data_IF_967870900110
#
_entry.id   IF_967870900110
#
_cell.length_a   1.000
_cell.length_b   1.000
_cell.length_c   1.000
_cell.angle_alpha   90.00
_cell.angle_beta   90.00
_cell.angle_gamma   90.00
#
_symmetry.space_group_name_H-M   'P 1'
#
loop_
_entity.id
_entity.type
_entity.pdbx_description
1 polymer ?
#
# COMPACT_ATOMS: atom_id res chain seq x y z
N UNK A 1 10.05 -36.46 -0.71
CA UNK A 1 8.40 -35.78 -1.32
C UNK A 1 7.40 -35.92 0.42
N UNK A 2 7.51 -35.22 1.30
CA UNK A 2 6.45 -35.38 2.50
C UNK A 2 4.66 -35.88 1.74
N UNK A 3 3.75 -36.85 1.94
CA UNK A 3 2.75 -36.76 2.18
C UNK A 3 1.84 -35.79 2.83
N UNK A 4 1.19 -35.02 2.30
CA UNK A 4 0.31 -33.87 2.97
C UNK A 4 -1.30 -34.44 2.62
N UNK A 5 -2.14 -34.95 3.91
CA UNK A 5 -3.21 -35.79 4.04
C UNK A 5 -3.93 -34.98 4.37
N UNK A 6 -4.10 -33.28 4.53
CA UNK A 6 -4.96 -31.82 5.25
C UNK A 6 -5.73 -31.81 3.38
N UNK A 7 -6.56 -31.14 3.89
CA UNK A 7 -6.94 -30.14 2.46
C UNK A 7 -6.30 -29.32 1.82
N UNK A 8 -6.35 -28.85 0.87
CA UNK A 8 -5.59 -28.07 0.11
C UNK A 8 -6.64 -26.84 -0.89
N UNK A 9 -6.88 -25.81 -1.04
CA UNK A 9 -7.65 -25.33 -1.83
C UNK A 9 -6.88 -24.02 -2.73
N UNK A 10 -7.19 -23.74 -3.41
CA UNK A 10 -6.32 -23.01 -4.33
C UNK A 10 -6.86 -21.24 -4.32
N UNK A 11 -6.69 -20.32 -3.85
CA UNK A 11 -7.23 -19.00 -3.02
C UNK A 11 -6.78 -17.92 -4.02
N UNK A 12 -6.97 -17.99 -5.55
CA UNK A 12 -6.14 -17.71 -6.36
C UNK A 12 -6.99 -16.31 -7.50
N UNK A 13 -9.02 -16.11 -6.66
CA UNK A 13 -9.74 -15.32 -7.01
C UNK A 13 -9.96 -14.40 -5.67
N UNK A 14 -11.05 -13.62 -5.87
CA UNK A 14 -11.71 -12.46 -5.06
C UNK A 14 -12.81 -13.59 -4.18
N UNK A 15 -13.33 -14.25 -5.29
CA UNK A 15 -14.33 -15.22 -5.00
C UNK A 15 -14.15 -16.62 -3.33
N UNK A 16 -12.71 -17.37 -4.14
CA UNK A 16 -12.13 -18.20 -3.43
C UNK A 16 -11.71 -17.67 -2.46
N UNK A 17 -11.47 -16.26 -2.15
CA UNK A 17 -10.83 -15.88 -0.76
C UNK A 17 -11.67 -15.55 0.16
N UNK A 18 -12.89 -15.03 -0.49
CA UNK A 18 -14.57 -15.13 0.37
C UNK A 18 -15.02 -15.82 1.00
N UNK A 19 -14.04 -17.06 0.55
CA UNK A 19 -15.43 -18.78 1.04
C UNK A 19 -14.49 -19.47 1.82
N UNK A 20 -13.14 -18.60 2.25
CA UNK A 20 -12.35 -19.19 3.23
C UNK A 20 -12.33 -17.90 4.22
N UNK A 21 -12.41 -17.32 4.48
CA UNK A 21 -12.47 -16.34 5.49
C UNK A 21 -13.39 -16.09 6.58
N UNK A 22 -12.94 -16.20 7.50
CA UNK A 22 -13.77 -16.67 9.26
C UNK A 22 -14.89 -16.15 9.19
N UNK A 23 -14.76 -14.23 8.91
CA UNK A 23 -15.50 -13.42 9.39
C UNK A 23 -15.71 -12.83 7.51
N UNK A 24 -17.13 -12.63 7.66
CA UNK A 24 -17.67 -11.71 6.76
C UNK A 24 -16.75 -10.17 5.97
N UNK A 25 -16.38 -9.67 7.36
CA UNK A 25 -15.62 -8.17 6.96
C UNK A 25 -14.01 -8.22 7.51
N UNK A 26 -13.07 -8.12 7.17
CA UNK A 26 -11.83 -7.46 7.64
C UNK A 26 -11.65 -6.22 7.23
N UNK A 27 -10.68 -5.36 8.40
CA UNK A 27 -10.68 -4.20 8.45
C UNK A 27 -12.08 -3.75 9.00
N UNK A 28 -11.48 -1.95 8.67
CA UNK A 28 -13.27 -1.27 8.96
C UNK A 28 -13.96 -1.22 8.19
N UNK A 29 -15.35 -2.05 8.48
CA UNK A 29 -16.12 -2.65 7.33
C UNK A 29 -17.32 -2.55 8.57
N UNK A 30 -18.74 -1.92 8.16
CA UNK A 30 -19.99 -2.46 8.97
C UNK A 30 -21.04 -2.87 7.57
N UNK A 31 -21.39 -4.08 7.64
CA UNK A 31 -22.59 -4.39 6.73
C UNK A 31 -23.74 -4.57 7.45
N UNK A 32 -25.30 -3.72 6.94
CA UNK A 32 -26.25 -3.74 7.93
C UNK A 32 -26.78 -5.34 7.34
N UNK A 33 -27.86 -5.38 8.44
CA UNK A 33 -28.78 -6.61 8.43
C UNK A 33 -29.18 -7.48 7.31
N UNK A 34 -28.99 -6.62 6.29
CA UNK A 34 -29.73 -6.99 5.18
C UNK A 34 -28.89 -7.44 4.21
N UNK A 35 -27.79 -7.17 4.38
CA UNK A 35 -26.61 -7.87 3.67
C UNK A 35 -27.11 -9.21 3.54
N UNK A 36 -26.58 -9.67 2.30
CA UNK A 36 -26.82 -11.32 2.27
C UNK A 36 -25.17 -12.06 1.16
N UNK A 37 -24.92 -12.43 1.90
CA UNK A 37 -23.67 -13.21 1.27
C UNK A 37 -22.71 -12.31 0.18
N UNK A 38 -22.31 -11.01 1.35
CA UNK A 38 -21.50 -10.64 1.26
C UNK A 38 -20.03 -10.24 1.67
N UNK A 39 -18.89 -9.89 1.67
CA UNK A 39 -17.34 -9.70 1.86
C UNK A 39 -16.96 -8.99 2.13
N UNK A 40 -15.80 -8.01 2.89
CA UNK A 40 -15.76 -6.55 2.85
C UNK A 40 -14.13 -6.87 3.16
N UNK A 41 -13.31 -6.93 2.26
CA UNK A 41 -11.74 -6.76 3.32
C UNK A 41 -11.47 -5.16 2.58
N UNK A 42 -11.09 -4.72 3.57
CA UNK A 42 -10.86 -3.08 3.61
C UNK A 42 -9.11 -2.93 4.58
N UNK A 43 -8.41 -2.61 3.56
CA UNK A 43 -6.53 -2.58 4.24
C UNK A 43 -6.83 -0.90 4.08
N UNK A 44 -7.75 0.06 3.57
CA UNK A 44 -7.50 1.62 4.16
C UNK A 44 -8.42 1.82 5.15
N UNK A 45 -7.82 3.09 6.01
CA UNK A 45 -7.80 3.38 7.13
C UNK A 45 -9.45 4.06 7.43
N UNK A 46 -10.15 4.33 6.31
CA UNK A 46 -10.99 4.72 5.86
C UNK A 46 -12.19 3.48 6.19
N UNK A 47 -13.37 4.22 6.93
CA UNK A 47 -14.64 2.59 7.26
C UNK A 47 -15.42 2.44 6.02
N UNK A 48 -15.84 1.05 5.38
CA UNK A 48 -16.92 1.06 4.11
C UNK A 48 -17.91 0.59 5.46
N UNK A 49 -19.41 1.27 4.83
CA UNK A 49 -20.49 0.74 5.37
C UNK A 49 -21.37 -0.22 3.91
N UNK A 50 -21.87 -0.95 4.18
CA UNK A 50 -22.61 -1.66 3.05
C UNK A 50 -23.49 -1.94 3.83
N UNK A 51 -24.96 -1.47 2.71
CA UNK A 51 -26.26 -1.69 2.71
C UNK A 51 -26.86 -2.40 1.78
N UNK A 52 -27.58 -3.34 2.17
CA UNK A 52 -28.67 -4.18 1.29
C UNK A 52 -28.10 -4.87 0.20
N UNK A 53 -26.02 -4.82 0.42
CA UNK A 53 -25.66 -5.78 -0.49
C UNK A 53 -25.79 -7.12 -0.71
N UNK A 54 -25.90 -7.54 -1.75
CA UNK A 54 -26.34 -9.01 -2.22
C UNK A 54 -24.97 -9.95 -2.60
N UNK A 55 -24.37 -10.73 -2.83
CA UNK A 55 -23.71 -11.90 -3.56
C UNK A 55 -22.20 -10.91 -3.89
N UNK A 56 -22.42 -9.95 -3.04
CA UNK A 56 -20.64 -8.94 -3.31
C UNK A 56 -19.56 -9.65 -2.92
N UNK A 57 -18.28 -8.98 -3.25
CA UNK A 57 -16.93 -9.34 -3.12
C UNK A 57 -16.50 -7.47 -2.83
N UNK A 58 -16.25 -6.71 -1.83
CA UNK A 58 -15.93 -5.42 -1.88
C UNK A 58 -14.35 -5.48 -1.11
N UNK A 59 -13.20 -5.04 -2.04
CA UNK A 59 -12.36 -5.31 -1.30
C UNK A 59 -11.49 -3.82 -1.62
N UNK A 60 -10.87 -3.33 -0.84
CA UNK A 60 -10.10 -1.87 -0.50
C UNK A 60 -8.67 -1.93 -0.27
N UNK A 61 -7.73 -1.16 -0.97
CA UNK A 61 -6.80 -1.31 -0.83
C UNK A 61 -5.90 0.21 -1.15
N UNK A 62 -4.59 0.32 -1.15
CA UNK A 62 -4.02 1.86 -1.73
C UNK A 62 -4.07 1.87 -2.90
N UNK A 63 -4.37 0.61 -3.82
CA UNK A 63 -3.99 0.64 -5.37
C UNK A 63 -5.39 0.67 -6.34
N UNK A 64 -6.45 0.72 -5.39
CA UNK A 64 -7.52 0.82 -5.59
C UNK A 64 -9.09 -0.24 -4.87
N UNK A 65 -10.19 0.04 -5.33
CA UNK A 65 -11.25 -0.71 -5.00
C UNK A 65 -11.54 -1.17 -5.78
N UNK A 66 -12.43 -2.44 -5.57
CA UNK A 66 -12.94 -3.55 -6.39
C UNK A 66 -14.49 -3.32 -5.64
N UNK A 67 -15.49 -3.62 -6.75
CA UNK A 67 -16.81 -3.56 -6.30
C UNK A 67 -17.25 -4.56 -7.08
N UNK A 68 -17.77 -5.80 -6.95
CA UNK A 68 -17.82 -6.99 -7.29
C UNK A 68 -18.89 -7.70 -6.98
N UNK A 69 -19.86 -8.28 -8.45
CA UNK A 69 -20.69 -9.35 -7.56
C UNK A 69 -19.78 -10.21 -7.89
N UNK A 70 -19.78 -11.55 -6.83
CA UNK A 70 -18.91 -12.46 -6.60
C UNK A 70 -17.99 -13.52 -7.59
N UNK A 71 -19.24 -14.33 -8.75
CA UNK A 71 -18.99 -14.62 -9.81
C UNK A 71 -18.47 -13.92 -10.76
N UNK A 72 -18.55 -12.57 -10.60
CA UNK A 72 -17.93 -12.19 -11.76
C UNK A 72 -16.85 -11.39 -11.69
N UNK A 73 -15.79 -11.45 -10.16
CA UNK A 73 -14.42 -11.00 -9.57
C UNK A 73 -13.54 -12.12 -10.19
N UNK A 74 -13.94 -13.12 -10.67
CA UNK A 74 -12.87 -14.27 -11.33
C UNK A 74 -13.14 -13.47 -12.67
N UNK A 75 -13.46 -12.51 -13.34
CA UNK A 75 -13.53 -12.57 -14.53
C UNK A 75 -12.53 -10.97 -14.97
N UNK A 76 -11.67 -10.56 -13.59
CA UNK A 76 -11.76 -9.02 -13.29
C UNK A 76 -10.26 -9.01 -14.24
N UNK A 77 -9.50 -9.89 -14.72
CA UNK A 77 -8.14 -9.32 -14.98
C UNK A 77 -7.72 -8.71 -16.25
N UNK A 78 -8.53 -8.78 -17.44
CA UNK A 78 -8.70 -7.76 -18.49
C UNK A 78 -9.68 -6.47 -18.46
N UNK A 79 -10.27 -6.36 -17.06
CA UNK A 79 -10.13 -4.66 -16.73
C UNK A 79 -9.25 -4.16 -16.18
N UNK A 80 -8.71 -4.73 -15.41
CA UNK A 80 -7.35 -4.56 -14.03
C UNK A 80 -6.27 -3.76 -15.27
N UNK A 81 -6.09 -4.69 -16.07
CA UNK A 81 -4.98 -4.90 -16.90
C UNK A 81 -5.00 -3.26 -18.04
N UNK A 82 -6.20 -2.53 -17.61
CA UNK A 82 -6.83 -1.04 -18.60
C UNK A 82 -6.43 -0.39 -17.38
N UNK A 83 -6.30 -0.73 -16.34
CA UNK A 83 -6.70 0.49 -14.86
C UNK A 83 -4.69 0.57 -15.13
N UNK A 84 -4.63 2.14 -16.07
CA UNK A 84 -2.94 2.45 -15.65
C UNK A 84 -2.93 3.58 -14.49
N UNK A 85 -2.50 2.66 -13.25
CA UNK A 85 -2.36 3.19 -12.13
C UNK A 85 -0.74 3.21 -11.81
N UNK A 86 0.07 4.21 -11.07
CA UNK A 86 1.19 4.23 -10.35
C UNK A 86 0.50 3.23 -9.61
N UNK A 87 1.52 2.54 -8.87
CA UNK A 87 1.33 1.95 -7.78
C UNK A 87 1.40 3.23 -6.17
N UNK A 88 0.05 2.78 -5.92
CA UNK A 88 -0.01 4.05 -4.92
C UNK A 88 0.31 3.37 -3.37
N UNK A 89 0.88 2.05 -3.40
CA UNK A 89 1.71 1.15 -1.99
C UNK A 89 2.75 0.64 -2.71
N UNK A 90 3.63 0.11 -1.63
CA UNK A 90 4.74 -0.94 -1.85
C UNK A 90 5.49 -0.75 -1.10
N UNK A 91 5.27 -2.56 -0.55
CA UNK A 91 6.81 -2.85 0.48
C UNK A 91 8.09 -2.74 -0.15
N UNK A 92 8.80 -2.42 0.33
CA UNK A 92 10.24 -2.67 0.14
C UNK A 92 10.80 -3.29 1.48
N UNK A 93 12.53 -3.91 0.90
CA UNK A 93 12.98 -4.34 1.55
C UNK A 93 13.55 -3.51 3.21
N UNK A 94 13.29 -1.76 3.18
CA UNK A 94 13.39 -1.17 4.12
C UNK A 94 12.58 -0.34 4.77
N UNK A 95 11.00 -0.90 4.11
CA UNK A 95 9.89 -0.50 4.65
C UNK A 95 8.83 -0.44 3.68
N UNK A 96 7.94 1.12 3.93
CA UNK A 96 6.91 0.58 3.16
C UNK A 96 6.90 2.12 2.20
N UNK A 97 6.33 2.81 1.47
CA UNK A 97 6.18 3.52 0.67
C UNK A 97 4.30 3.20 -0.36
N UNK A 98 3.62 4.67 0.79
CA UNK A 98 2.61 5.42 -0.07
C UNK A 98 2.19 6.37 -0.18
N UNK A 99 1.55 6.53 -1.46
CA UNK A 99 1.28 7.90 -2.00
C UNK A 99 -0.06 8.54 -1.39
N UNK A 100 0.09 9.77 -0.90
CA UNK A 100 -0.79 10.30 0.09
C UNK A 100 -1.69 11.04 -1.34
N UNK A 101 -0.91 12.01 -1.68
CA UNK A 101 -1.89 12.92 -2.62
C UNK A 101 -0.82 12.70 -4.01
N UNK A 102 -1.68 12.65 -5.40
CA UNK A 102 -1.05 13.47 -6.66
C UNK A 102 -1.93 14.69 -7.08
N UNK A 103 -0.91 15.10 -7.64
CA UNK A 103 -1.50 16.55 -8.38
C UNK A 103 -0.52 15.99 -9.94
N UNK A 104 -1.09 17.09 -10.86
CA UNK A 104 -0.12 17.77 -12.13
C UNK A 104 0.72 18.32 -11.37
N UNK A 105 2.29 17.94 -11.82
CA UNK A 105 3.41 18.35 -11.11
C UNK A 105 3.63 17.91 -10.05
N UNK A 106 3.01 17.39 -9.47
CA UNK A 106 3.53 16.85 -7.77
C UNK A 106 3.02 15.72 -7.01
N UNK A 107 3.57 14.98 -6.29
CA UNK A 107 3.32 13.96 -5.94
C UNK A 107 3.77 14.03 -4.52
N UNK A 108 2.41 13.42 -3.51
CA UNK A 108 2.88 13.62 -1.80
C UNK A 108 3.28 11.82 -1.09
N UNK A 109 4.28 11.51 -0.59
CA UNK A 109 4.44 9.90 -0.89
C UNK A 109 4.91 10.15 0.91
N UNK A 110 4.40 9.40 1.99
CA UNK A 110 4.25 9.09 3.48
C UNK A 110 5.19 7.32 2.75
N UNK A 111 6.57 7.74 3.14
CA UNK A 111 7.90 6.89 3.64
C UNK A 111 7.94 6.15 5.06
N UNK A 112 7.66 4.97 5.18
CA UNK A 112 8.21 4.34 6.55
C UNK A 112 9.30 3.23 6.59
N UNK A 113 10.09 3.57 7.68
CA UNK A 113 11.35 2.94 7.05
C UNK A 113 11.68 1.91 8.61
N UNK A 114 12.04 0.64 8.47
CA UNK A 114 12.05 0.17 9.67
C UNK A 114 14.02 0.62 10.34
N UNK A 115 14.32 0.42 11.64
CA UNK A 115 15.30 0.89 12.02
C UNK A 115 16.80 0.08 11.44
N UNK A 116 17.76 0.69 11.15
CA UNK A 116 18.59 -0.32 10.72
C UNK A 116 19.11 -0.15 9.29
N UNK A 117 17.46 -0.04 8.45
CA UNK A 117 17.12 -0.07 7.10
C UNK A 117 17.72 0.98 6.07
N UNK A 118 17.66 1.15 4.55
CA UNK A 118 18.47 1.89 4.18
C UNK A 118 17.75 2.14 2.55
N UNK A 119 17.60 3.26 2.27
CA UNK A 119 17.30 3.38 0.57
C UNK A 119 18.87 3.27 0.05
N UNK A 120 18.15 2.39 -1.63
CA UNK A 120 19.54 2.43 -2.44
C UNK A 120 19.96 4.38 -2.64
N UNK A 121 21.44 4.36 -2.52
CA UNK A 121 21.53 5.73 -3.31
C UNK A 121 21.58 5.56 -4.72
N UNK A 122 20.59 7.06 -5.12
CA UNK A 122 19.94 7.02 -6.65
C UNK A 122 20.08 9.04 -7.10
N UNK A 123 19.15 9.18 -7.89
CA UNK A 123 19.17 11.02 -8.09
C UNK A 123 17.53 10.38 -9.19
N UNK A 124 17.68 11.37 -9.43
CA UNK A 124 15.89 11.75 -10.35
C UNK A 124 16.82 13.14 -11.11
N UNK A 125 15.98 12.63 -12.05
CA UNK A 125 16.51 13.65 -13.36
C UNK A 125 15.56 14.64 -13.85
N UNK A 126 14.75 14.52 -13.16
CA UNK A 126 12.75 15.38 -13.62
C UNK A 126 12.51 15.78 -12.44
N UNK A 127 12.48 15.81 -11.18
CA UNK A 127 11.66 15.92 -10.05
C UNK A 127 13.13 16.73 -9.21
N UNK A 128 12.53 17.37 -8.26
CA UNK A 128 13.04 17.27 -7.00
C UNK A 128 12.26 17.10 -5.69
N UNK A 129 12.80 16.98 -4.78
CA UNK A 129 11.77 16.49 -3.51
C UNK A 129 12.30 17.28 -2.28
N UNK A 130 11.48 17.38 -1.63
CA UNK A 130 11.29 17.95 -0.05
C UNK A 130 10.25 16.96 0.77
N UNK A 131 12.35 16.45 1.85
CA UNK A 131 11.81 16.01 2.97
C UNK A 131 11.41 16.51 4.31
N UNK A 132 10.44 15.67 4.51
CA UNK A 132 9.84 16.26 6.20
C UNK A 132 10.13 14.52 7.33
N UNK A 133 10.96 14.88 8.01
CA UNK A 133 10.80 14.00 8.72
C UNK A 133 9.89 14.16 10.13
N UNK A 134 9.00 13.26 9.96
CA UNK A 134 7.81 13.07 10.97
C UNK A 134 8.09 12.51 12.22
N UNK A 135 8.76 11.60 12.21
CA UNK A 135 9.27 10.47 13.40
C UNK A 135 10.62 10.15 12.84
N UNK A 136 11.08 9.44 14.37
CA UNK A 136 12.50 8.64 14.43
C UNK A 136 13.82 10.08 13.66
N UNK A 137 14.68 9.47 13.60
CA UNK A 137 16.25 9.98 13.27
C UNK A 137 16.81 9.23 12.22
N UNK A 138 17.35 9.55 11.19
CA UNK A 138 18.00 9.33 10.06
C UNK A 138 19.01 9.61 9.83
N UNK A 139 19.88 9.08 8.86
CA UNK A 139 21.61 9.79 8.31
C UNK A 139 20.97 10.25 7.09
N UNK A 140 20.80 11.12 6.54
CA UNK A 140 20.95 11.73 4.74
C UNK A 140 22.64 11.50 4.22
N UNK A 141 22.56 11.37 3.12
CA UNK A 141 23.47 11.34 2.17
C UNK A 141 22.85 12.27 0.89
N UNK A 142 23.73 13.42 0.68
CA UNK A 142 23.17 14.20 -0.39
C UNK A 142 24.36 14.75 -1.44
N UNK A 143 25.10 13.67 -2.15
CA UNK A 143 26.30 13.75 -3.18
C UNK A 143 27.20 13.85 -2.50
N UNK A 144 27.30 12.46 -1.17
CA UNK A 144 28.47 12.53 -0.47
C UNK A 144 28.76 13.58 0.74
N UNK A 145 27.43 14.26 0.88
CA UNK A 145 27.66 14.94 2.10
C UNK A 145 26.31 14.19 3.26
N UNK A 146 27.09 13.76 4.20
CA UNK A 146 26.12 13.30 5.37
C UNK A 146 25.62 14.17 6.19
N UNK A 147 24.56 13.85 6.46
CA UNK A 147 23.87 14.83 7.76
C UNK A 147 22.82 14.46 8.35
N UNK A 148 22.54 14.32 10.01
CA UNK A 148 21.78 13.58 10.89
C UNK A 148 20.62 14.04 10.48
N UNK A 149 19.62 13.95 10.37
CA UNK A 149 17.92 14.17 10.68
C UNK A 149 16.98 13.91 11.25
N UNK A 150 16.45 14.93 12.49
CA UNK A 150 15.30 14.56 13.19
C UNK A 150 14.15 14.80 12.84
N UNK A 151 12.80 14.40 13.59
CA UNK A 151 11.91 15.03 13.86
C UNK A 151 11.44 16.80 13.63
N UNK A 152 10.66 17.08 12.52
CA UNK A 152 10.48 18.24 12.65
C UNK A 152 11.74 18.77 11.63
N UNK A 153 12.99 18.28 11.04
CA UNK A 153 13.56 18.28 10.01
C UNK A 153 13.32 18.34 9.03
N UNK A 154 13.92 19.28 7.81
CA UNK A 154 13.26 19.44 6.41
C UNK A 154 14.61 19.34 5.82
N UNK A 155 14.61 18.89 4.51
CA UNK A 155 15.53 18.62 3.46
C UNK A 155 15.49 19.15 1.93
N UNK A 156 15.58 20.07 1.29
CA UNK A 156 15.77 19.92 0.08
C UNK A 156 16.08 19.07 -0.89
N UNK A 157 16.24 18.08 -1.77
CA UNK A 157 17.02 17.57 -2.74
C UNK A 157 16.35 17.83 -4.70
N UNK A 158 17.36 18.56 -5.03
CA UNK A 158 17.25 19.26 -6.07
C UNK A 158 17.65 18.02 -7.05
N UNK A 159 17.15 18.30 -8.52
CA UNK A 159 17.07 17.22 -9.40
C UNK A 159 18.72 17.26 -9.93
N UNK A 160 18.94 15.98 -9.48
CA UNK A 160 20.34 15.01 -10.40
C UNK A 160 21.05 15.15 -8.75
N UNK A 161 20.81 15.61 -7.96
CA UNK A 161 21.59 15.27 -6.63
C UNK A 161 21.18 14.01 -6.32
N UNK A 162 22.38 13.24 -6.13
CA UNK A 162 22.23 11.66 -5.75
C UNK A 162 21.85 11.71 -4.04
N UNK A 163 21.37 10.70 -3.69
CA UNK A 163 21.04 10.84 -2.06
C UNK A 163 20.51 9.46 -1.96
N UNK A 164 20.52 9.82 -0.45
CA UNK A 164 19.89 8.06 -0.04
C UNK A 164 19.63 8.69 1.72
N UNK A 165 19.01 8.31 2.42
CA UNK A 165 18.56 7.99 3.91
C UNK A 165 19.07 6.36 4.65
N UNK A 166 19.30 6.24 5.58
CA UNK A 166 19.56 5.21 6.25
C UNK A 166 18.69 5.41 7.78
N UNK A 167 17.86 4.70 7.99
CA UNK A 167 17.15 4.70 9.73
C UNK A 167 17.63 4.72 10.73
N UNK A 168 18.12 5.41 11.42
CA UNK A 168 18.86 4.97 12.82
C UNK A 168 17.48 4.35 13.85
N UNK A 169 16.58 5.35 13.67
CA UNK A 169 15.50 4.62 14.81
C UNK A 169 14.68 4.49 13.38
N UNK A 170 13.19 3.66 13.91
CA UNK A 170 12.29 3.54 12.71
C UNK A 170 12.03 4.86 12.50
N UNK A 171 11.56 5.38 11.16
CA UNK A 171 11.43 6.62 10.50
C UNK A 171 10.06 6.94 9.66
#
# INVERSE_FOLDING_TARGET
>A
VMRYSGGWKDVGTWNMMAEVMADKTKGKAILDEVCENTNVINELNIPILCMGCKDMIIAASGDGILISDKERSDYMKPFVEKIETEAMYAEKSWGTYTVIDVHPGSMTVKISMNAGEAMSYHMHNEREEVWTIVAGTGKVIIDGTEKILQKGDVITIEVGCRHMIEAITAL
#
